data_IF_575919466795
#
_entry.id   IF_575919466795
#
_cell.length_a   1.000
_cell.length_b   1.000
_cell.length_c   1.000
_cell.angle_alpha   90.00
_cell.angle_beta   90.00
_cell.angle_gamma   90.00
#
_symmetry.space_group_name_H-M   'P 1'
#
loop_
_entity.id
_entity.type
_entity.pdbx_description
1 polymer ?
#
# COMPACT_ATOMS: atom_id res chain seq x y z
N UNK A 1 -22.04 -15.65 -25.91
CA UNK A 1 -21.69 -14.31 -25.60
C UNK A 1 -21.53 -14.40 -23.77
N UNK A 2 -20.86 -15.22 -23.32
CA UNK A 2 -20.68 -15.33 -21.58
C UNK A 2 -19.74 -14.97 -21.13
N UNK A 3 -18.94 -13.82 -21.67
CA UNK A 3 -17.61 -12.96 -20.85
C UNK A 3 -18.03 -11.67 -20.79
N UNK A 4 -19.30 -11.36 -20.60
CA UNK A 4 -19.42 -10.05 -20.08
C UNK A 4 -20.39 -10.17 -18.57
N UNK A 5 -20.18 -11.27 -18.12
CA UNK A 5 -21.18 -11.28 -16.78
C UNK A 5 -19.70 -11.34 -15.41
N UNK A 6 -18.34 -11.30 -16.18
CA UNK A 6 -16.88 -11.42 -14.81
C UNK A 6 -17.04 -9.70 -15.09
N UNK A 7 -17.04 -8.26 -15.43
CA UNK A 7 -16.92 -7.41 -15.52
C UNK A 7 -18.29 -6.63 -14.14
N UNK A 8 -19.13 -7.65 -13.78
CA UNK A 8 -20.18 -6.59 -12.85
C UNK A 8 -19.20 -6.72 -11.11
N UNK A 9 -18.00 -7.67 -10.91
CA UNK A 9 -17.37 -7.18 -10.00
C UNK A 9 -15.90 -6.34 -10.30
N UNK A 10 -15.82 -6.09 -11.97
CA UNK A 10 -14.24 -6.07 -12.53
C UNK A 10 -13.46 -4.80 -12.00
N UNK A 11 -12.60 -4.87 -10.92
CA UNK A 11 -11.77 -4.20 -11.30
C UNK A 11 -10.27 -5.47 -12.04
N UNK A 12 -9.90 -4.68 -13.25
CA UNK A 12 -9.31 -5.36 -14.04
C UNK A 12 -7.85 -5.40 -13.20
N UNK A 13 -7.02 -6.67 -13.55
CA UNK A 13 -5.32 -6.18 -12.71
C UNK A 13 -5.04 -4.85 -12.86
N UNK A 14 -5.36 -4.45 -14.08
CA UNK A 14 -4.36 -2.70 -14.57
C UNK A 14 -5.14 -2.07 -13.56
N UNK A 15 -6.59 -1.73 -13.35
CA UNK A 15 -6.57 -1.15 -12.62
C UNK A 15 -6.55 -1.21 -10.71
N UNK A 16 -5.95 -2.50 -11.03
CA UNK A 16 -6.00 -2.42 -8.98
C UNK A 16 -4.97 -2.33 -8.70
N UNK A 17 -3.79 -2.27 -9.51
CA UNK A 17 -2.30 -1.45 -9.51
C UNK A 17 -2.49 -0.26 -8.63
N UNK A 18 -3.64 0.48 -9.37
CA UNK A 18 -3.73 1.71 -9.41
C UNK A 18 -4.73 2.06 -7.54
N UNK A 19 -5.38 1.14 -7.66
CA UNK A 19 -5.95 1.09 -6.17
C UNK A 19 -5.42 0.62 -5.19
N UNK A 20 -3.98 -0.42 -5.31
CA UNK A 20 -3.15 -0.35 -4.29
C UNK A 20 -2.41 0.71 -4.06
N UNK A 21 -1.18 1.43 -5.20
CA UNK A 21 -1.16 2.26 -4.58
C UNK A 21 -1.68 4.05 -4.71
N UNK A 22 -2.74 3.75 -4.91
CA UNK A 22 -3.61 5.01 -3.77
C UNK A 22 -2.82 5.25 -2.59
N UNK A 23 -3.27 6.85 -2.55
CA UNK A 23 -2.79 7.26 -1.36
C UNK A 23 -3.31 7.00 -0.43
N UNK A 24 -4.58 7.01 -0.47
CA UNK A 24 -5.31 6.31 0.93
C UNK A 24 -5.45 4.92 1.54
N UNK A 25 -4.78 4.36 0.24
CA UNK A 25 -4.85 2.94 0.58
C UNK A 25 -3.19 2.36 1.29
N UNK A 26 -2.32 3.15 0.85
CA UNK A 26 -0.92 3.55 1.22
C UNK A 26 -1.08 3.70 2.70
N UNK A 27 -1.62 4.93 2.84
CA UNK A 27 -1.65 5.64 4.47
C UNK A 27 -2.76 4.70 5.34
N UNK A 28 -3.31 3.99 4.65
CA UNK A 28 -4.33 3.27 5.74
C UNK A 28 -3.67 1.82 6.31
N UNK A 29 -2.56 1.37 5.27
CA UNK A 29 -1.28 0.15 5.65
C UNK A 29 -0.17 0.63 6.25
N UNK A 30 0.46 1.49 6.50
CA UNK A 30 1.28 2.61 7.19
C UNK A 30 0.79 2.32 8.29
N UNK A 31 -0.34 2.82 8.47
CA UNK A 31 -0.84 3.19 10.02
C UNK A 31 -1.09 1.93 10.33
N UNK A 32 -1.25 0.42 10.07
CA UNK A 32 -1.60 -0.62 10.32
C UNK A 32 -0.18 -1.45 10.75
N UNK A 33 0.57 -0.95 10.22
CA UNK A 33 2.20 -1.59 10.03
C UNK A 33 2.64 -0.68 11.90
N UNK A 34 2.61 0.33 11.13
CA UNK A 34 2.93 1.30 12.65
C UNK A 34 2.47 0.47 13.83
N UNK A 35 0.91 0.40 13.88
CA UNK A 35 0.36 -0.01 15.50
C UNK A 35 0.64 -1.91 15.15
N UNK A 36 0.91 -2.34 14.76
CA UNK A 36 1.58 -3.88 14.69
C UNK A 36 2.57 -4.06 15.59
N UNK A 37 3.81 -3.06 15.69
CA UNK A 37 4.89 -2.73 16.35
C UNK A 37 5.81 -3.81 16.09
N UNK A 38 6.11 -4.07 15.08
CA UNK A 38 6.77 -4.91 14.46
C UNK A 38 8.17 -4.78 14.96
N UNK A 39 8.80 -6.07 15.27
CA UNK A 39 10.53 -5.78 15.27
C UNK A 39 11.38 -5.65 14.00
N UNK A 40 11.93 -4.67 13.99
CA UNK A 40 12.90 -4.19 12.58
C UNK A 40 13.32 -5.32 11.44
N UNK A 41 13.30 -5.37 10.48
CA UNK A 41 13.17 -6.05 9.32
C UNK A 41 14.99 -6.39 9.31
N UNK A 42 15.61 -6.98 8.56
CA UNK A 42 17.29 -7.28 8.30
C UNK A 42 18.36 -6.11 8.68
N UNK A 43 16.83 -4.80 7.37
CA UNK A 43 17.47 -3.78 7.39
C UNK A 43 17.95 -2.66 8.67
N UNK A 44 17.18 -3.67 9.95
CA UNK A 44 17.02 -2.49 11.24
C UNK A 44 16.51 -1.55 11.34
N UNK A 45 15.70 -1.33 10.10
CA UNK A 45 14.63 -0.39 10.47
C UNK A 45 13.45 -0.10 11.10
N UNK A 46 13.65 0.47 12.46
CA UNK A 46 12.47 0.56 13.57
C UNK A 46 11.12 1.61 12.72
N UNK A 47 9.86 1.19 13.19
CA UNK A 47 8.68 1.81 12.77
C UNK A 47 8.76 3.50 12.51
N UNK A 48 9.61 3.94 13.69
CA UNK A 48 9.85 5.42 13.67
C UNK A 48 10.52 5.66 12.53
N UNK A 49 11.51 5.21 12.45
CA UNK A 49 12.41 5.66 11.16
C UNK A 49 11.36 5.93 9.75
N UNK A 50 10.71 4.80 9.42
CA UNK A 50 9.84 5.01 8.75
C UNK A 50 8.71 5.60 7.92
N UNK A 51 8.48 6.66 8.99
CA UNK A 51 8.20 7.92 8.74
C UNK A 51 8.78 8.64 8.20
N UNK A 52 9.86 9.06 8.61
CA UNK A 52 10.96 9.93 7.96
C UNK A 52 11.13 9.73 6.90
N UNK A 53 11.65 8.57 6.47
CA UNK A 53 11.85 8.23 5.23
C UNK A 53 10.79 8.40 3.65
N UNK A 54 10.06 8.09 4.21
CA UNK A 54 8.51 8.21 3.28
C UNK A 54 8.65 9.68 3.41
N UNK A 55 8.88 10.52 4.14
CA UNK A 55 8.34 11.80 4.27
C UNK A 55 9.58 12.46 3.30
N UNK A 56 10.96 12.14 3.35
CA UNK A 56 12.10 12.49 2.36
C UNK A 56 11.72 11.93 1.32
N UNK A 57 10.96 10.72 0.92
CA UNK A 57 10.67 10.44 -0.70
C UNK A 57 9.47 10.58 -1.30
N UNK A 58 8.55 11.76 -0.73
CA UNK A 58 7.24 11.69 -1.32
C UNK A 58 7.41 12.74 -2.50
N UNK A 59 8.30 13.16 -2.88
CA UNK A 59 8.66 14.10 -3.74
C UNK A 59 9.27 13.92 -4.61
N UNK A 60 10.41 13.25 -4.89
CA UNK A 60 11.22 12.32 -5.99
C UNK A 60 10.49 11.49 -6.46
#
# INVERSE_FOLDING_TARGET
MCINFVIIRGVTTMELIDVIASKENLNKYYKKVVANKGAGGIDGMEVEEHGAYIRENRDL
#
